data_IF_150657502922
#
_entry.id   IF_150657502922
#
_cell.length_a   1.000
_cell.length_b   1.000
_cell.length_c   1.000
_cell.angle_alpha   90.00
_cell.angle_beta   90.00
_cell.angle_gamma   90.00
#
_symmetry.space_group_name_H-M   'P 1'
#
loop_
_entity.id
_entity.type
_entity.pdbx_description
1 polymer ?
#
# COMPACT_ATOMS: atom_id res chain seq x y z
N UNK A 1 -18.01 -12.83 51.15
CA UNK A 1 -17.63 -13.34 49.73
C UNK A 1 -18.93 -12.28 48.88
N UNK A 2 -18.54 -11.18 48.47
CA UNK A 2 -18.87 -10.14 47.69
C UNK A 2 -17.91 -8.92 47.67
N UNK A 3 -17.38 -9.10 46.78
CA UNK A 3 -16.18 -7.59 45.74
C UNK A 3 -16.24 -8.10 44.30
N UNK A 4 -17.14 -7.02 43.40
CA UNK A 4 -17.21 -7.01 42.44
C UNK A 4 -17.89 -6.12 41.22
N UNK A 5 -17.43 -5.01 41.96
CA UNK A 5 -18.21 -3.85 41.00
C UNK A 5 -16.51 -2.14 41.65
N UNK A 6 -16.38 -1.95 40.56
CA UNK A 6 -15.20 -0.83 40.71
C UNK A 6 -14.21 -0.96 40.20
N UNK A 7 -13.95 -1.15 38.61
CA UNK A 7 -12.48 -0.93 38.21
C UNK A 7 -13.16 0.36 36.79
N UNK A 8 -14.27 0.81 36.59
CA UNK A 8 -13.84 1.67 35.35
C UNK A 8 -14.67 2.92 35.51
N UNK A 9 -14.93 3.37 37.01
CA UNK A 9 -15.47 4.35 37.35
C UNK A 9 -13.88 5.28 37.48
N UNK A 10 -12.83 4.89 38.45
CA UNK A 10 -11.73 5.34 38.42
C UNK A 10 -11.08 5.69 37.36
N UNK A 11 -11.26 5.35 36.29
CA UNK A 11 -10.39 6.17 34.45
C UNK A 11 -11.44 7.25 34.04
N UNK A 12 -12.37 7.36 34.21
CA UNK A 12 -13.32 8.67 33.64
C UNK A 12 -12.90 9.83 34.40
N UNK A 13 -11.89 10.20 35.12
CA UNK A 13 -11.82 10.89 36.42
C UNK A 13 -10.69 11.90 36.01
N UNK A 14 -9.55 11.05 35.36
CA UNK A 14 -8.32 12.12 35.08
C UNK A 14 -7.79 12.44 33.90
N UNK A 15 -9.38 12.81 33.18
CA UNK A 15 -8.91 13.66 31.69
C UNK A 15 -9.85 14.74 31.59
N UNK A 16 -10.47 15.58 33.32
CA UNK A 16 -10.85 16.35 32.79
C UNK A 16 -10.19 17.87 33.68
N UNK A 17 -9.00 17.78 33.69
CA UNK A 17 -7.88 18.56 34.74
C UNK A 17 -6.68 18.70 33.78
N UNK A 18 -7.15 19.60 32.92
CA UNK A 18 -6.12 19.55 31.50
C UNK A 18 -6.65 20.65 30.90
N UNK A 19 -7.28 21.98 31.08
CA UNK A 19 -7.76 22.84 30.49
C UNK A 19 -6.90 24.37 31.81
N UNK A 20 -6.51 24.99 31.08
CA UNK A 20 -5.79 26.69 30.98
C UNK A 20 -4.14 26.56 31.63
N UNK A 21 -3.16 26.24 30.64
CA UNK A 21 -2.15 26.82 30.80
C UNK A 21 -1.93 28.01 29.55
N UNK A 22 -2.31 28.68 29.78
CA UNK A 22 -1.49 30.10 29.21
C UNK A 22 0.38 30.03 29.50
N UNK A 23 1.10 29.86 28.04
CA UNK A 23 2.47 29.87 28.17
C UNK A 23 2.58 30.87 26.69
N UNK A 24 3.05 32.42 26.71
CA UNK A 24 3.54 32.94 25.77
C UNK A 24 4.98 33.02 26.28
N UNK A 25 6.01 32.83 25.21
CA UNK A 25 7.36 33.23 24.98
C UNK A 25 8.44 32.35 24.42
N UNK A 26 8.67 32.29 23.51
CA UNK A 26 9.96 31.95 23.07
C UNK A 26 10.97 31.09 23.03
N UNK A 27 11.24 30.41 22.04
CA UNK A 27 12.70 30.42 21.83
C UNK A 27 13.19 28.56 21.72
N UNK A 28 13.69 28.75 20.45
CA UNK A 28 14.41 27.11 19.77
C UNK A 28 14.52 26.09 20.94
N UNK A 29 13.56 25.15 20.32
CA UNK A 29 13.67 23.23 20.70
C UNK A 29 12.92 22.71 20.10
N UNK A 30 13.78 21.98 18.59
CA UNK A 30 13.30 20.73 18.18
C UNK A 30 13.24 19.80 19.05
N UNK A 31 11.63 19.36 19.51
CA UNK A 31 11.42 18.24 20.41
C UNK A 31 11.07 16.98 18.91
N UNK A 32 11.91 16.04 19.02
CA UNK A 32 11.79 15.47 18.54
C UNK A 32 10.66 14.03 18.79
N UNK A 33 9.28 13.63 17.98
CA UNK A 33 8.89 12.93 18.58
C UNK A 33 9.26 11.47 18.22
N UNK A 34 9.50 10.85 19.16
CA UNK A 34 9.77 9.20 19.25
C UNK A 34 8.52 8.68 18.92
N UNK A 35 8.79 7.70 17.89
CA UNK A 35 7.94 6.84 17.14
C UNK A 35 7.89 6.42 15.18
N UNK A 36 8.69 5.15 15.64
CA UNK A 36 9.06 4.06 14.14
C UNK A 36 10.77 4.51 13.60
N UNK A 37 11.44 4.36 14.93
CA UNK A 37 12.47 4.11 14.53
C UNK A 37 13.40 2.99 13.20
N UNK A 38 13.64 3.21 11.97
CA UNK A 38 14.93 2.77 11.43
C UNK A 38 15.45 4.34 10.22
N UNK A 39 16.22 5.17 11.08
CA UNK A 39 16.94 6.18 10.11
C UNK A 39 17.76 5.04 9.98
N UNK A 40 17.94 4.49 8.65
CA UNK A 40 19.19 4.25 7.56
C UNK A 40 19.45 5.50 7.41
N UNK A 41 20.86 6.25 8.11
CA UNK A 41 21.43 7.83 7.00
C UNK A 41 21.51 6.70 5.94
N UNK A 42 21.42 6.95 4.75
CA UNK A 42 21.73 6.89 3.35
C UNK A 42 22.61 7.79 2.91
N UNK A 43 22.83 8.72 3.68
CA UNK A 43 23.56 9.75 2.73
C UNK A 43 24.98 9.12 2.32
N UNK A 44 25.03 10.06 1.28
CA UNK A 44 26.00 9.77 -0.01
C UNK A 44 26.74 8.99 -0.77
N UNK A 45 26.11 7.14 -0.93
CA UNK A 45 26.55 6.72 -1.96
C UNK A 45 25.65 5.39 -2.37
N UNK A 46 25.65 5.23 -3.58
CA UNK A 46 24.69 4.89 -4.35
C UNK A 46 24.61 3.51 -3.93
N UNK A 47 23.49 2.46 -3.60
CA UNK A 47 23.87 0.90 -3.43
C UNK A 47 24.29 0.45 -4.24
N UNK A 48 25.30 0.00 -4.30
CA UNK A 48 26.17 -1.48 -5.29
C UNK A 48 25.57 -2.58 -5.36
N UNK A 49 24.87 -2.99 -6.53
CA UNK A 49 24.18 -4.05 -6.77
C UNK A 49 25.44 -4.97 -7.95
N UNK A 50 25.43 -6.51 -7.58
CA UNK A 50 26.36 -7.54 -8.28
C UNK A 50 25.63 -8.07 -9.04
N UNK A 51 25.64 -8.55 -10.06
CA UNK A 51 24.76 -8.99 -11.21
C UNK A 51 25.85 -10.17 -12.20
N UNK A 52 25.63 -11.37 -11.94
CA UNK A 52 26.11 -12.09 -13.52
C UNK A 52 25.06 -12.15 -14.25
N UNK A 53 26.02 -11.73 -15.56
CA UNK A 53 25.06 -11.49 -17.37
C UNK A 53 24.93 -13.04 -17.72
N UNK A 54 24.44 -12.79 -18.87
CA UNK A 54 23.71 -13.68 -19.36
C UNK A 54 24.75 -14.41 -19.95
N UNK A 55 26.29 -13.55 -20.60
CA UNK A 55 27.53 -13.44 -20.90
C UNK A 55 28.24 -14.66 -20.47
N UNK A 56 27.71 -14.86 -18.98
CA UNK A 56 28.62 -15.63 -17.93
C UNK A 56 29.84 -14.31 -16.99
N UNK A 57 29.50 -12.92 -17.36
CA UNK A 57 30.31 -11.86 -16.63
C UNK A 57 29.89 -11.79 -15.44
N UNK A 58 30.41 -11.24 -14.33
CA UNK A 58 30.21 -10.67 -13.13
C UNK A 58 30.38 -9.11 -13.39
N UNK A 59 29.50 -8.24 -12.81
CA UNK A 59 29.79 -6.84 -12.87
C UNK A 59 29.01 -6.19 -11.44
N UNK A 60 29.44 -4.80 -11.27
CA UNK A 60 29.26 -3.82 -10.29
C UNK A 60 28.34 -3.09 -10.88
N UNK A 61 27.28 -3.00 -10.94
CA UNK A 61 26.18 -2.01 -10.99
C UNK A 61 26.28 -1.01 -10.21
N UNK A 62 25.95 0.11 -10.17
CA UNK A 62 25.01 1.27 -9.33
C UNK A 62 23.45 0.92 -9.51
N UNK A 63 23.18 0.77 -8.03
CA UNK A 63 21.21 0.94 -8.30
C UNK A 63 21.03 2.03 -7.72
N UNK A 64 19.99 2.68 -7.90
CA UNK A 64 19.46 3.76 -7.67
C UNK A 64 18.38 3.50 -6.49
N UNK A 65 18.41 2.16 -5.85
CA UNK A 65 17.42 2.01 -4.44
C UNK A 65 18.12 0.88 -4.32
N UNK A 66 17.78 0.75 -2.80
CA UNK A 66 17.45 -0.67 -2.16
C UNK A 66 16.82 -1.18 -2.63
N UNK A 67 16.80 -2.75 -2.32
CA UNK A 67 15.27 -3.76 -2.93
C UNK A 67 15.02 -3.62 -1.58
N UNK A 68 13.31 -3.07 -1.75
CA UNK A 68 12.36 -3.33 -0.85
C UNK A 68 12.29 -5.40 -0.86
N UNK A 69 12.15 -5.65 0.71
CA UNK A 69 11.84 -7.26 1.02
C UNK A 69 11.09 -6.82 2.06
N UNK A 70 9.87 -7.71 1.98
CA UNK A 70 9.10 -7.73 2.18
C UNK A 70 8.76 -8.61 4.52
N UNK A 71 8.86 -8.32 5.26
CA UNK A 71 8.83 -8.55 6.33
C UNK A 71 8.73 -9.69 6.59
N UNK A 72 7.90 -10.53 6.02
CA UNK A 72 7.04 -11.59 6.13
C UNK A 72 8.01 -12.68 4.95
N UNK A 73 8.72 -12.35 4.29
CA UNK A 73 9.77 -12.79 3.40
C UNK A 73 10.25 -14.56 3.65
N UNK A 74 10.05 -15.54 3.05
CA UNK A 74 10.60 -16.65 3.67
C UNK A 74 9.89 -17.40 5.27
N UNK A 75 8.79 -16.34 5.64
CA UNK A 75 8.24 -16.64 6.83
C UNK A 75 8.02 -18.68 7.09
N UNK A 76 7.66 -18.49 5.94
CA UNK A 76 6.48 -20.16 5.48
C UNK A 76 7.91 -21.21 5.73
N UNK A 77 9.36 -21.25 5.81
CA UNK A 77 10.70 -21.66 5.70
C UNK A 77 11.54 -21.54 6.91
N UNK A 78 11.46 -20.22 7.81
CA UNK A 78 12.06 -19.62 9.08
C UNK A 78 11.63 -19.09 9.99
N UNK A 79 11.99 -19.03 10.95
CA UNK A 79 11.20 -18.25 11.75
C UNK A 79 11.51 -16.78 11.54
N UNK A 80 10.54 -15.60 11.99
CA UNK A 80 11.10 -14.31 12.20
C UNK A 80 11.89 -14.02 13.44
N UNK A 81 13.40 -13.05 12.25
CA UNK A 81 13.85 -12.83 13.23
C UNK A 81 14.30 -11.60 13.12
N UNK A 82 14.20 -10.50 13.66
CA UNK A 82 14.55 -8.79 13.06
C UNK A 82 15.76 -8.47 14.11
N UNK A 83 16.92 -7.97 12.91
CA UNK A 83 18.01 -7.95 14.36
C UNK A 83 18.52 -6.67 13.03
N UNK A 84 18.97 -6.03 14.04
CA UNK A 84 19.99 -4.59 13.63
C UNK A 84 21.30 -5.00 12.58
N UNK A 85 21.16 -4.29 11.59
CA UNK A 85 22.40 -4.71 10.66
C UNK A 85 21.93 -4.08 9.13
N UNK A 86 22.91 -4.44 8.13
CA UNK A 86 22.90 -3.77 6.86
C UNK A 86 22.29 -5.91 6.16
N UNK A 87 21.26 -5.53 5.57
CA UNK A 87 20.38 -6.31 4.71
C UNK A 87 21.13 -6.34 3.12
N UNK A 88 20.85 -7.78 3.06
CA UNK A 88 21.29 -7.93 1.37
C UNK A 88 20.59 -9.59 0.95
N UNK A 89 20.12 -9.08 -0.09
CA UNK A 89 19.22 -10.10 -0.88
C UNK A 89 20.13 -11.18 -1.88
N UNK A 90 20.83 -12.73 -1.74
CA UNK A 90 21.04 -13.03 -2.80
C UNK A 90 20.22 -13.97 -3.29
N UNK A 91 20.02 -14.05 -4.67
CA UNK A 91 19.69 -14.83 -5.41
C UNK A 91 20.58 -15.87 -5.86
N UNK A 92 19.81 -16.71 -6.00
CA UNK A 92 20.33 -18.11 -6.22
C UNK A 92 19.71 -19.03 -7.82
N UNK A 93 20.35 -19.45 -8.80
CA UNK A 93 19.82 -19.98 -9.86
C UNK A 93 20.15 -21.60 -9.95
N UNK A 94 19.35 -22.28 -10.03
CA UNK A 94 19.64 -23.72 -10.10
C UNK A 94 18.91 -24.83 -11.26
N UNK A 95 18.74 -25.63 -11.21
CA UNK A 95 17.98 -26.94 -12.32
C UNK A 95 16.59 -26.88 -12.12
N UNK A 96 15.88 -25.63 -11.85
CA UNK A 96 14.39 -25.73 -11.26
C UNK A 96 13.37 -26.17 -10.57
N UNK A 97 14.79 -26.41 -9.37
CA UNK A 97 14.39 -27.40 -8.49
C UNK A 97 14.21 -25.77 -6.99
N UNK A 98 13.11 -25.48 -6.33
CA UNK A 98 13.48 -24.99 -4.97
C UNK A 98 14.38 -25.09 -4.09
N UNK A 99 14.95 -24.25 -3.75
CA UNK A 99 16.03 -24.36 -2.43
C UNK A 99 15.13 -25.09 -1.50
N UNK A 100 15.87 -25.89 -1.28
CA UNK A 100 15.32 -26.75 0.16
C UNK A 100 16.28 -26.44 1.14
N UNK A 101 16.03 -27.03 2.59
CA UNK A 101 16.98 -26.89 3.59
C UNK A 101 18.32 -27.05 3.36
N UNK A 102 18.56 -28.41 3.30
CA UNK A 102 20.13 -28.83 2.81
C UNK A 102 20.71 -28.20 1.93
N UNK A 103 20.70 -27.18 1.09
CA UNK A 103 20.85 -25.90 0.14
C UNK A 103 21.49 -24.50 0.70
N UNK A 104 20.40 -24.40 1.85
CA UNK A 104 20.87 -23.56 2.01
C UNK A 104 21.71 -23.65 3.18
N UNK A 105 21.93 -25.26 3.90
CA UNK A 105 22.34 -25.24 5.12
C UNK A 105 24.26 -24.85 4.40
N UNK A 106 24.40 -25.46 3.10
CA UNK A 106 25.51 -25.42 2.08
C UNK A 106 25.71 -24.51 1.75
N UNK A 107 25.37 -23.67 1.53
CA UNK A 107 24.76 -22.10 1.35
C UNK A 107 25.71 -21.43 2.69
N UNK A 108 24.91 -21.62 3.78
CA UNK A 108 25.49 -21.01 4.93
C UNK A 108 26.64 -21.18 5.36
N UNK A 109 27.19 -22.63 5.21
CA UNK A 109 28.28 -23.15 5.19
C UNK A 109 29.48 -22.37 4.36
N UNK A 110 29.33 -22.43 3.42
CA UNK A 110 29.74 -21.50 2.53
C UNK A 110 30.21 -20.02 2.78
N UNK A 111 29.08 -19.25 3.04
CA UNK A 111 28.98 -17.99 3.45
C UNK A 111 30.32 -17.82 4.57
N UNK A 112 29.64 -18.90 5.80
CA UNK A 112 30.71 -18.53 7.11
C UNK A 112 32.50 -18.51 6.49
N UNK A 113 32.70 -19.82 5.61
CA UNK A 113 33.96 -19.94 5.10
C UNK A 113 34.76 -18.98 4.36
N UNK A 114 33.40 -17.93 3.78
CA UNK A 114 34.19 -16.67 3.18
C UNK A 114 34.38 -15.45 3.83
N UNK A 115 33.15 -15.54 4.93
CA UNK A 115 32.98 -14.55 5.67
C UNK A 115 34.10 -14.47 6.67
N UNK A 116 35.60 -15.03 6.74
CA UNK A 116 35.97 -15.42 8.04
C UNK A 116 35.82 -14.46 9.32
N UNK A 117 35.88 -13.40 8.94
CA UNK A 117 35.73 -12.09 10.05
C UNK A 117 34.20 -11.46 9.91
N UNK A 118 33.61 -11.25 9.01
CA UNK A 118 32.48 -10.96 8.94
C UNK A 118 31.37 -11.79 9.10
N UNK A 119 30.49 -11.45 10.34
CA UNK A 119 29.03 -11.87 10.90
C UNK A 119 28.15 -11.81 9.75
N UNK A 120 27.96 -12.75 8.89
CA UNK A 120 27.10 -12.77 7.40
C UNK A 120 26.08 -13.88 7.97
N UNK A 121 25.23 -14.17 8.43
CA UNK A 121 23.80 -14.45 8.91
C UNK A 121 22.90 -14.72 7.81
N UNK A 122 22.43 -15.95 7.45
CA UNK A 122 21.37 -15.97 6.80
C UNK A 122 19.65 -16.46 7.63
N UNK A 123 19.79 -15.14 7.64
CA UNK A 123 18.35 -15.20 8.55
C UNK A 123 16.93 -15.61 7.53
N UNK A 124 16.68 -15.76 6.66
CA UNK A 124 15.42 -16.12 5.86
C UNK A 124 15.95 -16.83 4.16
N UNK A 125 14.51 -17.71 3.68
CA UNK A 125 15.25 -18.42 2.34
C UNK A 125 13.82 -18.40 1.62
N UNK A 126 13.72 -18.16 0.41
CA UNK A 126 12.49 -18.95 -0.48
C UNK A 126 12.86 -19.65 -1.41
N UNK A 127 11.68 -19.77 -2.48
CA UNK A 127 12.50 -20.90 -3.51
C UNK A 127 14.03 -20.77 -4.37
N UNK A 128 14.24 -19.34 -4.26
CA UNK A 128 15.30 -18.86 -5.07
C UNK A 128 16.47 -17.91 -4.51
N UNK A 129 15.90 -17.48 -2.92
CA UNK A 129 16.72 -16.18 -3.28
C UNK A 129 16.96 -16.22 -1.27
N UNK A 130 18.13 -16.03 -0.59
CA UNK A 130 18.18 -15.75 0.57
C UNK A 130 18.60 -14.53 0.84
N UNK A 131 17.52 -13.84 2.42
CA UNK A 131 18.09 -12.92 3.01
C UNK A 131 19.25 -12.76 3.81
N UNK A 132 20.53 -12.56 4.07
CA UNK A 132 21.34 -12.21 4.59
C UNK A 132 21.04 -10.58 5.67
N UNK A 133 21.52 -10.97 6.63
CA UNK A 133 22.20 -10.32 7.74
C UNK A 133 23.89 -9.81 7.81
N UNK A 134 24.28 -8.36 7.44
CA UNK A 134 25.76 -8.20 7.53
C UNK A 134 25.97 -7.55 8.78
N UNK A 135 26.94 -7.24 9.49
CA UNK A 135 27.37 -5.83 10.73
C UNK A 135 27.88 -4.81 10.07
N UNK A 136 27.62 -4.68 8.10
CA UNK A 136 28.18 -3.20 7.90
C UNK A 136 28.16 -3.24 6.68
N UNK A 137 28.27 -2.00 5.87
CA UNK A 137 28.33 -1.68 4.60
C UNK A 137 29.99 -2.30 3.91
N UNK A 138 30.71 -2.00 4.99
CA UNK A 138 31.88 -2.59 4.26
C UNK A 138 32.34 -3.95 4.48
N UNK A 139 31.37 -4.78 5.63
CA UNK A 139 31.09 -6.46 5.00
C UNK A 139 30.24 -6.88 3.47
N UNK A 140 29.11 -6.01 3.80
CA UNK A 140 28.45 -5.88 2.33
C UNK A 140 29.59 -5.93 0.78
N UNK A 141 30.54 -5.32 0.79
CA UNK A 141 31.40 -4.84 -0.78
C UNK A 141 32.27 -5.90 -0.08
N UNK A 142 32.60 -6.63 0.79
CA UNK A 142 33.85 -7.92 0.81
C UNK A 142 32.65 -8.58 0.48
N UNK A 143 31.45 -8.98 0.68
CA UNK A 143 31.15 -10.22 -0.41
C UNK A 143 30.33 -10.03 -1.74
N UNK A 144 30.39 -8.46 -1.41
CA UNK A 144 30.41 -8.51 -3.13
C UNK A 144 31.52 -8.36 -4.01
N UNK A 145 32.69 -8.60 -3.15
CA UNK A 145 33.99 -8.74 -4.45
C UNK A 145 34.39 -10.51 -3.87
N UNK A 146 33.75 -11.12 -3.40
CA UNK A 146 33.75 -12.81 -3.47
C UNK A 146 32.59 -13.09 -4.26
N UNK A 147 31.78 -11.87 -4.58
CA UNK A 147 30.91 -12.44 -5.73
C UNK A 147 31.13 -12.30 -6.88
N UNK A 148 32.04 -10.67 -6.98
CA UNK A 148 32.84 -11.15 -8.47
C UNK A 148 34.13 -11.45 -8.54
N UNK A 149 34.92 -12.35 -7.47
CA UNK A 149 35.67 -13.12 -7.55
C UNK A 149 35.40 -14.73 -8.14
N UNK A 150 33.84 -14.61 -8.18
CA UNK A 150 33.25 -16.07 -8.30
C UNK A 150 33.16 -16.76 -7.26
N UNK A 151 33.36 -16.39 -5.80
CA UNK A 151 33.92 -17.40 -4.95
C UNK A 151 32.27 -18.04 -4.07
N UNK A 152 31.24 -17.04 -4.54
CA UNK A 152 29.96 -17.66 -4.55
C UNK A 152 28.96 -18.79 -5.08
N UNK A 153 29.89 -18.97 -6.87
CA UNK A 153 29.20 -19.90 -7.30
C UNK A 153 29.33 -21.57 -6.87
N UNK A 154 30.30 -21.73 -5.63
CA UNK A 154 29.89 -22.82 -5.10
C UNK A 154 29.58 -23.72 -3.69
N UNK A 155 28.48 -22.24 -3.86
CA UNK A 155 27.91 -22.41 -2.28
C UNK A 155 26.72 -23.29 -1.90
N UNK A 156 26.03 -23.13 -3.48
CA UNK A 156 24.73 -24.21 -3.35
C UNK A 156 24.91 -25.34 -4.01
N UNK A 157 26.21 -26.04 -4.02
CA UNK A 157 26.29 -27.20 -4.61
C UNK A 157 26.52 -27.22 -6.34
N UNK A 158 26.63 -28.12 -7.09
CA UNK A 158 27.22 -28.23 -8.57
C UNK A 158 26.04 -28.02 -9.27
N UNK A 159 24.49 -27.63 -8.56
CA UNK A 159 23.41 -27.31 -9.77
C UNK A 159 23.11 -25.96 -8.99
N UNK A 160 23.74 -24.92 -8.03
CA UNK A 160 23.09 -24.07 -7.67
C UNK A 160 24.26 -23.15 -7.67
N UNK A 161 23.74 -22.03 -8.74
CA UNK A 161 24.77 -20.71 -8.81
C UNK A 161 24.06 -19.75 -8.17
N UNK A 162 24.91 -18.64 -7.09
CA UNK A 162 25.16 -17.19 -7.29
C UNK A 162 24.51 -16.56 -8.26
N UNK A 163 23.36 -15.78 -8.60
CA UNK A 163 22.87 -14.64 -9.98
C UNK A 163 23.41 -13.32 -9.60
N UNK A 164 22.57 -13.30 -8.69
CA UNK A 164 22.68 -11.98 -7.87
C UNK A 164 22.79 -11.29 -6.55
N UNK A 165 23.36 -10.18 -6.16
CA UNK A 165 23.47 -9.91 -4.75
C UNK A 165 22.88 -8.37 -4.58
N UNK A 166 21.98 -8.04 -4.07
CA UNK A 166 21.54 -6.48 -3.91
C UNK A 166 21.28 -6.23 -2.59
N UNK A 167 21.57 -5.06 -2.13
CA UNK A 167 20.98 -4.33 -1.12
C UNK A 167 19.84 -4.23 -0.63
N UNK A 168 19.67 -5.02 0.18
CA UNK A 168 17.80 -5.14 0.62
C UNK A 168 17.88 -3.82 2.15
N UNK A 169 16.61 -3.53 1.52
CA UNK A 169 15.73 -3.13 2.91
C UNK A 169 14.63 -3.23 3.48
N UNK A 170 14.65 -4.64 4.40
CA UNK A 170 13.30 -4.69 5.36
C UNK A 170 12.25 -3.73 5.45
N UNK A 171 11.09 -4.03 4.28
CA UNK A 171 10.18 -3.12 4.80
C UNK A 171 8.92 -4.33 5.02
N UNK A 172 8.23 -3.74 6.13
CA UNK A 172 6.86 -3.97 6.11
C UNK A 172 6.18 -3.25 5.23
N UNK A 173 5.76 -4.12 4.36
CA UNK A 173 5.00 -3.69 3.42
C UNK A 173 4.12 -2.93 3.97
N UNK A 174 3.63 -2.06 4.30
CA UNK A 174 2.13 -1.17 4.04
C UNK A 174 1.08 -2.08 2.76
N UNK A 175 0.56 -2.92 3.51
CA UNK A 175 -0.24 -3.49 3.34
C UNK A 175 -1.44 -2.84 2.36
N UNK A 176 -1.16 -2.06 1.08
CA UNK A 176 -1.38 -0.82 0.50
C UNK A 176 -2.56 -1.41 -0.08
N UNK A 177 -3.86 -1.28 0.17
CA UNK A 177 -5.06 -1.69 -0.71
C UNK A 177 -5.12 -0.47 -1.20
N UNK A 178 -4.36 0.43 -1.67
CA UNK A 178 -5.48 2.10 -2.27
C UNK A 178 -3.71 2.76 -1.97
N UNK A 179 -3.35 3.04 -3.35
CA UNK A 179 -2.69 3.93 -3.93
C UNK A 179 -3.46 4.95 -4.44
N UNK A 180 -3.38 6.13 -4.16
CA UNK A 180 -4.02 7.42 -4.66
C UNK A 180 -2.94 7.78 -5.35
N UNK A 181 -2.66 8.03 -7.02
CA UNK A 181 -1.48 8.38 -7.67
C UNK A 181 -2.27 9.11 -7.98
N UNK A 182 -1.69 10.92 -7.78
CA UNK A 182 -2.15 12.21 -8.09
C UNK A 182 -1.17 12.76 -8.82
N UNK A 183 -1.17 13.12 -10.20
CA UNK A 183 -0.61 14.72 -10.99
C UNK A 183 -0.83 16.02 -10.23
N UNK A 184 -1.08 16.30 -9.11
CA UNK A 184 -0.97 18.00 -9.06
C UNK A 184 0.11 17.32 -7.42
N UNK A 185 1.09 18.41 -7.52
CA UNK A 185 2.34 18.75 -6.84
C UNK A 185 2.36 18.60 -5.99
N UNK A 186 2.83 18.19 -4.81
CA UNK A 186 2.88 18.43 -3.55
C UNK A 186 1.85 18.32 -2.68
N UNK A 187 1.28 19.69 -2.50
CA UNK A 187 0.07 20.06 -2.03
C UNK A 187 -1.44 19.23 -2.16
N UNK A 188 -1.36 18.82 -2.93
CA UNK A 188 -2.41 17.87 -2.77
C UNK A 188 -2.18 16.62 -1.90
N UNK A 189 -0.76 16.26 -1.94
CA UNK A 189 -0.90 15.29 -1.09
C UNK A 189 -0.75 15.32 0.25
N UNK A 190 -0.26 17.01 0.51
CA UNK A 190 -0.27 17.23 2.11
C UNK A 190 -2.04 17.52 2.31
N UNK A 191 -2.55 17.88 1.58
CA UNK A 191 -4.22 18.43 1.99
C UNK A 191 -4.84 16.40 1.81
N UNK A 192 -4.42 15.71 1.29
CA UNK A 192 -4.93 14.50 1.32
C UNK A 192 -4.90 14.14 2.73
N UNK A 193 -3.13 13.94 2.79
CA UNK A 193 -2.48 13.30 3.92
C UNK A 193 -3.22 13.96 5.25
N UNK A 194 -3.39 15.69 5.43
CA UNK A 194 -4.53 16.13 6.36
C UNK A 194 -5.56 15.72 6.96
N UNK A 195 -6.35 14.85 5.75
CA UNK A 195 -8.07 14.50 6.06
C UNK A 195 -7.70 12.96 6.55
N UNK A 196 -6.23 12.09 5.81
CA UNK A 196 -6.64 10.72 6.89
C UNK A 196 -5.43 10.63 7.78
N UNK A 197 -4.63 11.09 8.07
CA UNK A 197 -3.31 11.15 8.82
C UNK A 197 -4.25 11.27 10.52
N UNK A 198 -5.47 11.97 10.79
CA UNK A 198 -6.64 11.64 12.02
C UNK A 198 -6.42 10.39 11.87
N UNK A 199 -7.01 9.24 11.27
CA UNK A 199 -7.19 8.51 11.31
C UNK A 199 -5.76 6.99 10.91
N UNK A 200 -4.90 7.47 10.34
CA UNK A 200 -3.99 6.67 9.50
C UNK A 200 -3.79 5.19 10.76
N UNK A 201 -4.17 5.33 11.45
CA UNK A 201 -3.67 4.07 12.89
C UNK A 201 -5.12 2.95 12.74
N UNK A 202 -6.27 3.55 11.98
CA UNK A 202 -6.97 2.60 11.45
C UNK A 202 -7.01 2.19 9.73
N UNK A 203 -6.14 2.99 9.68
CA UNK A 203 -5.66 2.68 7.89
C UNK A 203 -4.35 2.51 7.79
N UNK A 204 -3.62 1.46 8.12
CA UNK A 204 -2.17 1.43 7.95
C UNK A 204 -1.83 0.75 6.52
N UNK A 205 -3.21 1.39 5.45
CA UNK A 205 -2.90 0.65 4.49
C UNK A 205 -3.50 1.54 2.97
N UNK A 206 -3.38 2.80 3.28
CA UNK A 206 -4.21 3.60 2.30
C UNK A 206 -2.80 4.62 1.92
N UNK A 207 -2.31 4.48 0.97
CA UNK A 207 -1.02 5.66 0.31
C UNK A 207 -1.32 6.59 -0.40
N UNK A 208 -1.01 7.95 -0.23
CA UNK A 208 -1.00 8.65 -0.93
C UNK A 208 0.22 8.86 -1.47
N UNK A 209 0.22 9.05 -3.62
CA UNK A 209 1.51 8.74 -4.21
C UNK A 209 1.42 10.39 -5.14
N UNK A 210 2.32 10.98 -5.04
CA UNK A 210 2.61 11.82 -6.34
C UNK A 210 3.06 10.67 -7.59
N UNK A 211 2.19 10.66 -8.81
CA UNK A 211 3.04 10.35 -9.83
C UNK A 211 3.64 11.15 -10.65
N UNK A 212 4.70 11.26 -11.63
CA UNK A 212 5.58 11.61 -11.89
C UNK A 212 4.97 11.28 -13.32
N UNK A 213 3.99 11.45 -13.57
CA UNK A 213 3.53 11.49 -15.24
C UNK A 213 3.52 12.84 -15.87
N UNK A 214 4.26 12.35 -16.73
CA UNK A 214 3.84 13.24 -18.08
C UNK A 214 2.55 13.60 -18.72
N UNK A 215 2.36 14.81 -18.66
CA UNK A 215 1.32 15.98 -19.10
C UNK A 215 -0.02 14.92 -19.02
N UNK A 216 -1.03 15.03 -17.91
CA UNK A 216 -2.52 14.61 -18.50
C UNK A 216 -3.56 15.65 -17.19
N UNK A 217 -3.58 17.52 -17.71
CA UNK A 217 -4.53 17.92 -16.72
C UNK A 217 -5.67 17.64 -16.72
N UNK A 218 -6.14 16.94 -15.09
CA UNK A 218 -7.69 16.59 -14.88
C UNK A 218 -8.42 17.91 -15.32
N UNK A 219 -9.19 18.24 -16.08
CA UNK A 219 -10.15 18.86 -16.28
C UNK A 219 -10.68 19.98 -15.09
N UNK A 220 -10.96 21.09 -14.45
CA UNK A 220 -11.41 21.55 -13.16
C UNK A 220 -13.31 21.02 -13.44
N UNK A 221 -13.56 20.71 -11.75
CA UNK A 221 -14.76 20.28 -11.44
C UNK A 221 -15.88 21.43 -11.46
N UNK A 222 -16.78 21.21 -12.11
CA UNK A 222 -17.99 21.69 -11.96
C UNK A 222 -18.89 21.14 -10.28
N UNK A 223 -19.45 21.76 -9.53
CA UNK A 223 -20.13 21.22 -8.43
C UNK A 223 -21.72 20.60 -9.35
N UNK A 224 -22.07 21.24 -10.44
CA UNK A 224 -23.64 21.13 -11.11
C UNK A 224 -22.83 19.82 -11.94
N UNK A 225 -22.05 19.14 -12.09
CA UNK A 225 -21.54 18.22 -13.11
C UNK A 225 -21.82 16.72 -12.73
N UNK A 226 -21.06 16.16 -13.76
CA UNK A 226 -21.53 14.45 -13.54
C UNK A 226 -20.15 14.27 -12.07
N UNK A 227 -20.62 13.04 -11.85
CA UNK A 227 -19.57 12.75 -10.66
C UNK A 227 -18.38 12.48 -10.82
N UNK A 228 -17.18 11.74 -9.98
CA UNK A 228 -16.39 11.16 -10.57
C UNK A 228 -16.41 9.72 -10.67
N UNK A 229 -16.00 9.23 -11.94
CA UNK A 229 -16.00 7.37 -11.63
C UNK A 229 -15.69 6.34 -10.18
N UNK A 230 -14.95 7.18 -9.28
CA UNK A 230 -14.37 6.98 -8.06
C UNK A 230 -14.37 7.93 -7.31
N UNK A 231 -14.63 7.25 -6.09
CA UNK A 231 -15.05 7.60 -4.59
C UNK A 231 -13.95 7.10 -3.76
N UNK A 232 -13.67 7.73 -2.70
CA UNK A 232 -12.95 7.37 -1.58
C UNK A 232 -14.30 8.02 -0.20
N UNK A 233 -14.61 6.88 0.07
CA UNK A 233 -15.59 7.60 1.81
C UNK A 233 -14.79 7.01 2.92
N UNK A 234 -14.48 7.96 4.02
CA UNK A 234 -14.26 7.81 5.35
C UNK A 234 -15.66 7.24 6.04
N UNK A 235 -15.75 6.11 6.67
CA UNK A 235 -16.67 5.89 7.74
C UNK A 235 -16.21 5.80 8.93
N UNK A 236 -17.43 6.56 9.91
CA UNK A 236 -16.89 6.79 11.52
C UNK A 236 -18.35 6.16 12.30
N UNK A 237 -17.67 5.48 13.09
CA UNK A 237 -19.04 4.65 13.83
C UNK A 237 -19.11 6.00 14.85
N UNK A 238 -20.46 5.79 15.66
CA UNK A 238 -21.06 7.46 16.23
C UNK A 238 -20.29 7.31 17.76
N UNK A 239 -19.35 6.55 18.09
CA UNK A 239 -17.97 6.89 19.20
C UNK A 239 -17.12 7.71 18.69
N UNK A 240 -16.58 7.90 16.71
CA UNK A 240 -15.94 8.95 16.28
C UNK A 240 -16.40 9.89 15.58
N UNK A 241 -17.39 10.43 16.31
CA UNK A 241 -18.19 11.93 15.25
C UNK A 241 -17.39 13.48 15.63
N UNK A 242 -16.77 13.52 16.54
CA UNK A 242 -15.65 14.09 17.18
C UNK A 242 -14.69 14.33 15.68
N UNK A 243 -14.46 13.10 15.69
CA UNK A 243 -13.09 13.17 14.40
C UNK A 243 -14.07 13.42 13.24
N UNK A 244 -15.05 12.87 12.14
CA UNK A 244 -15.49 13.00 11.13
C UNK A 244 -15.55 14.59 11.12
N UNK A 245 -15.98 15.05 12.45
CA UNK A 245 -16.32 16.90 12.24
C UNK A 245 -14.86 17.32 12.27
N UNK A 246 -13.71 16.94 12.55
CA UNK A 246 -12.09 17.16 11.69
C UNK A 246 -12.50 17.19 10.12
N UNK A 247 -12.49 15.90 9.87
CA UNK A 247 -12.41 15.80 8.46
C UNK A 247 -13.46 16.55 7.50
N UNK A 248 -14.77 16.95 8.47
CA UNK A 248 -15.55 17.86 7.66
C UNK A 248 -14.89 18.95 7.54
N UNK A 249 -14.67 19.87 8.30
CA UNK A 249 -13.41 21.24 8.52
C UNK A 249 -12.82 21.12 7.66
N UNK A 250 -11.83 20.60 7.45
CA UNK A 250 -10.86 20.24 6.16
C UNK A 250 -11.23 20.40 4.81
N UNK A 251 -12.55 19.15 4.38
CA UNK A 251 -12.89 19.10 3.26
C UNK A 251 -13.88 20.12 3.38
N UNK A 252 -14.20 21.14 4.19
CA UNK A 252 -15.28 22.43 3.85
C UNK A 252 -14.23 23.59 3.49
N UNK A 253 -12.85 23.53 3.26
CA UNK A 253 -12.00 24.48 3.10
C UNK A 253 -11.55 24.85 1.68
N UNK A 254 -11.87 25.38 1.31
CA UNK A 254 -10.96 25.91 -0.74
C UNK A 254 -10.01 25.03 -0.71
N UNK A 255 -9.25 24.06 -1.95
CA UNK A 255 -10.07 23.88 -2.85
C UNK A 255 -11.51 22.85 -2.82
N UNK A 256 -11.74 22.55 -1.83
CA UNK A 256 -12.75 21.46 -1.93
C UNK A 256 -13.82 21.90 -1.73
N UNK A 257 -15.01 21.33 -2.70
CA UNK A 257 -16.30 22.10 -2.79
C UNK A 257 -17.24 20.52 -2.29
N UNK A 258 -18.55 20.82 -1.50
CA UNK A 258 -19.37 20.04 -1.48
C UNK A 258 -20.28 19.67 -2.80
N UNK A 259 -20.32 18.33 -2.49
CA UNK A 259 -21.27 18.22 -3.78
C UNK A 259 -22.62 17.37 -3.26
N UNK A 260 -23.98 17.99 -3.98
CA UNK A 260 -24.81 17.55 -3.63
C UNK A 260 -25.44 16.26 -3.89
N UNK A 261 -24.93 15.22 -3.34
CA UNK A 261 -25.31 14.00 -3.73
C UNK A 261 -26.71 13.68 -4.13
N UNK A 262 -27.39 12.70 -5.49
CA UNK A 262 -28.19 12.64 -5.56
C UNK A 262 -29.05 11.78 -4.61
N UNK A 263 -30.47 11.97 -4.90
CA UNK A 263 -31.41 11.64 -3.64
C UNK A 263 -31.43 9.88 -3.93
N UNK A 264 -31.37 9.24 -4.86
CA UNK A 264 -30.64 7.73 -5.08
C UNK A 264 -29.47 7.50 -4.43
N UNK A 265 -28.75 8.17 -3.38
CA UNK A 265 -27.80 7.79 -2.65
C UNK A 265 -27.94 7.78 -1.59
N UNK A 266 -29.33 8.26 -0.80
CA UNK A 266 -29.41 8.56 0.71
C UNK A 266 -29.20 7.22 1.35
N UNK A 267 -29.44 6.00 0.31
CA UNK A 267 -29.24 4.67 1.44
C UNK A 267 -27.85 4.81 2.07
N UNK A 268 -26.89 4.86 1.24
CA UNK A 268 -25.86 5.15 1.66
C UNK A 268 -24.87 6.32 2.05
N UNK A 269 -25.67 7.51 2.18
CA UNK A 269 -25.63 8.88 2.47
C UNK A 269 -26.28 9.15 3.63
N UNK A 270 -27.20 8.85 4.32
CA UNK A 270 -28.41 9.77 5.01
C UNK A 270 -27.63 10.38 6.09
N UNK A 271 -26.17 10.15 6.74
CA UNK A 271 -25.27 11.16 7.33
C UNK A 271 -23.98 11.30 6.91
N UNK A 272 -23.74 11.31 5.41
CA UNK A 272 -22.71 11.18 4.47
C UNK A 272 -22.29 12.28 3.76
N UNK A 273 -21.53 13.39 4.33
CA UNK A 273 -20.80 14.69 3.44
C UNK A 273 -19.86 14.47 2.14
N UNK A 274 -20.04 14.67 0.97
CA UNK A 274 -19.35 14.66 -0.03
C UNK A 274 -18.55 15.88 -1.00
N UNK A 275 -17.14 15.66 -1.33
CA UNK A 275 -16.43 16.87 -1.64
C UNK A 275 -15.76 16.09 -3.11
N UNK A 276 -15.60 17.12 -3.92
CA UNK A 276 -14.86 16.91 -5.06
C UNK A 276 -13.45 18.19 -5.16
N UNK A 277 -12.12 18.29 -5.17
CA UNK A 277 -11.56 19.00 -5.36
C UNK A 277 -11.79 19.80 -6.79
N UNK A 278 -12.19 21.41 -6.49
CA UNK A 278 -12.28 22.00 -7.35
C UNK A 278 -11.50 22.01 -8.68
N UNK A 279 -10.00 21.39 -8.62
CA UNK A 279 -8.60 21.67 -8.85
C UNK A 279 -8.20 20.44 -9.67
N UNK A 280 -8.67 19.54 -9.23
CA UNK A 280 -8.35 18.02 -9.60
C UNK A 280 -9.72 16.87 -9.57
N UNK A 281 -11.15 17.26 -10.57
CA UNK A 281 -11.95 17.32 -10.27
C UNK A 281 -11.61 15.29 -10.72
N UNK A 282 -11.14 14.35 -10.49
CA UNK A 282 -10.92 13.44 -10.90
C UNK A 282 -11.27 12.12 -9.25
N UNK A 283 -11.89 12.42 -8.22
CA UNK A 283 -11.98 11.67 -7.05
C UNK A 283 -12.96 12.26 -6.20
N UNK A 284 -13.98 11.35 -6.05
CA UNK A 284 -15.12 11.91 -4.93
C UNK A 284 -14.43 11.99 -3.33
N UNK A 285 -14.58 12.68 -2.58
CA UNK A 285 -14.53 12.35 -1.20
C UNK A 285 -15.92 12.41 0.03
N UNK A 286 -16.23 11.28 0.25
CA UNK A 286 -17.15 11.26 1.23
C UNK A 286 -16.83 10.94 2.78
N UNK A 287 -17.40 11.35 3.69
CA UNK A 287 -17.15 11.54 4.97
C UNK A 287 -18.98 11.19 5.81
N UNK A 288 -18.65 9.82 6.34
CA UNK A 288 -20.30 9.11 6.55
C UNK A 288 -19.90 8.68 7.95
N UNK A 289 -20.90 9.54 8.47
CA UNK A 289 -21.01 9.50 9.88
C UNK A 289 -22.33 8.61 10.19
N UNK A 290 -22.32 7.83 11.64
CA UNK A 290 -23.33 6.22 11.57
C UNK A 290 -23.00 5.38 11.60
N UNK A 291 -21.75 4.98 10.67
CA UNK A 291 -21.40 3.88 10.19
C UNK A 291 -21.35 2.63 11.19
N UNK A 292 -21.59 1.73 11.31
CA UNK A 292 -21.58 0.05 11.89
C UNK A 292 -20.13 -0.22 12.05
N UNK A 293 -19.18 0.44 11.54
CA UNK A 293 -17.83 0.23 11.61
C UNK A 293 -17.18 1.29 11.39
N UNK A 294 -15.53 1.60 12.02
CA UNK A 294 -14.89 2.55 11.05
C UNK A 294 -14.67 2.01 10.18
N UNK A 295 -13.94 2.62 8.99
CA UNK A 295 -13.43 2.20 7.80
C UNK A 295 -13.27 2.93 6.91
N UNK A 296 -12.47 2.62 5.39
CA UNK A 296 -12.91 2.78 4.17
C UNK A 296 -13.42 2.34 3.43
N UNK A 297 -14.14 3.23 2.76
CA UNK A 297 -14.78 2.14 1.31
C UNK A 297 -14.42 2.99 0.14
N UNK A 298 -13.95 2.23 -0.79
CA UNK A 298 -13.68 2.58 -2.28
C UNK A 298 -15.00 2.51 -3.12
N UNK A 299 -15.20 3.28 -3.57
CA UNK A 299 -16.81 3.40 -4.74
C UNK A 299 -16.29 3.60 -6.28
N UNK A 300 -16.73 2.26 -6.79
CA UNK A 300 -16.20 2.58 -8.54
C UNK A 300 -17.99 2.62 -9.05
N UNK A 301 -18.42 3.87 -9.60
CA UNK A 301 -19.80 4.51 -9.95
C UNK A 301 -20.24 3.28 -11.29
N UNK A 302 -21.05 2.56 -11.23
CA UNK A 302 -21.24 2.22 -12.84
C UNK A 302 -22.64 3.02 -13.24
N UNK A 303 -22.11 3.70 -14.71
CA UNK A 303 -22.79 4.64 -14.91
C UNK A 303 -24.55 3.53 -15.90
N UNK A 304 -24.04 2.75 -16.62
CA UNK A 304 -24.97 1.60 -17.02
C UNK A 304 -25.29 0.63 -16.34
N UNK A 305 -27.17 0.42 -15.58
CA UNK A 305 -26.94 -0.65 -15.21
C UNK A 305 -26.52 -2.24 -15.75
N UNK A 306 -26.84 -2.29 -17.19
CA UNK A 306 -26.48 -3.79 -17.88
C UNK A 306 -24.76 -3.82 -17.97
N UNK A 307 -23.72 -3.08 -17.71
CA UNK A 307 -22.32 -2.86 -17.27
C UNK A 307 -22.46 -3.26 -15.61
N UNK A 308 -22.97 -3.40 -14.90
CA UNK A 308 -22.95 -3.70 -13.67
C UNK A 308 -22.71 -5.58 -13.48
N UNK A 309 -23.48 -6.11 -13.79
CA UNK A 309 -22.78 -7.77 -14.05
C UNK A 309 -21.16 -7.80 -14.19
N UNK A 310 -21.14 -6.92 -15.11
CA UNK A 310 -19.77 -7.42 -16.07
C UNK A 310 -18.96 -6.66 -14.68
N UNK A 311 -18.96 -5.29 -14.24
CA UNK A 311 -18.41 -4.97 -13.47
C UNK A 311 -17.86 -5.52 -11.89
N UNK A 312 -19.26 -6.31 -11.66
CA UNK A 312 -19.07 -7.16 -10.66
C UNK A 312 -18.27 -8.06 -11.00
N UNK A 313 -18.19 -8.77 -12.05
CA UNK A 313 -17.09 -9.71 -12.03
C UNK A 313 -16.24 -10.20 -12.93
N UNK A 314 -15.48 -8.86 -13.02
CA UNK A 314 -14.20 -7.82 -13.27
C UNK A 314 -13.49 -7.84 -11.88
N UNK A 315 -14.10 -7.41 -11.05
CA UNK A 315 -13.48 -6.94 -10.07
C UNK A 315 -13.30 -8.37 -8.90
N UNK A 316 -14.43 -9.41 -9.05
CA UNK A 316 -13.95 -10.43 -8.84
C UNK A 316 -12.94 -11.74 -8.54
N UNK A 317 -13.09 -11.22 -10.36
CA UNK A 317 -11.50 -12.13 -10.74
C UNK A 317 -10.33 -11.72 -10.15
N UNK A 318 -10.52 -9.91 -10.13
CA UNK A 318 -9.13 -9.57 -9.38
C UNK A 318 -9.01 -10.11 -7.54
N UNK A 319 -9.90 -9.59 -6.86
CA UNK A 319 -10.00 -9.96 -5.08
C UNK A 319 -10.25 -11.19 -5.23
N UNK A 320 -11.07 -12.15 -5.49
CA UNK A 320 -10.90 -13.48 -5.47
C UNK A 320 -11.97 -13.75 -4.31
N UNK A 321 -12.95 -12.27 -3.75
CA UNK A 321 -13.86 -13.22 -2.73
C UNK A 321 -15.22 -12.25 -3.21
N UNK A 322 -16.03 -13.62 -2.79
CA UNK A 322 -17.59 -13.41 -3.23
C UNK A 322 -18.13 -11.98 -2.55
N UNK A 323 -19.13 -11.19 -3.58
CA UNK A 323 -19.26 -9.87 -3.51
C UNK A 323 -20.52 -9.65 -2.40
N UNK A 324 -21.05 -9.18 -1.12
CA UNK A 324 -22.37 -9.24 -0.87
C UNK A 324 -23.08 -8.12 -1.57
N UNK A 325 -24.17 -8.41 -2.54
CA UNK A 325 -25.17 -8.07 -3.47
C UNK A 325 -25.84 -7.61 -2.53
N UNK A 326 -26.30 -5.81 -2.43
CA UNK A 326 -27.42 -5.45 -2.10
C UNK A 326 -28.32 -4.90 -3.30
N UNK A 327 -29.64 -4.51 -3.11
CA UNK A 327 -30.66 -3.62 -3.63
C UNK A 327 -30.51 -2.64 -2.50
N UNK A 328 -30.90 -1.06 -3.68
CA UNK A 328 -31.26 0.11 -2.97
C UNK A 328 -32.31 -0.28 -2.37
N UNK A 329 -33.03 0.79 -1.32
CA UNK A 329 -34.65 0.71 -0.86
C UNK A 329 -35.41 1.41 -1.84
N UNK A 330 -35.33 2.16 -2.94
CA UNK A 330 -35.65 2.71 -4.62
C UNK A 330 -35.90 1.34 -5.25
N UNK A 331 -35.12 0.36 -5.36
CA UNK A 331 -35.48 -1.51 -5.62
C UNK A 331 -34.72 -1.05 -6.79
N UNK A 332 -33.90 -0.11 -7.54
CA UNK A 332 -33.36 0.29 -8.75
C UNK A 332 -32.18 0.20 -8.51
N UNK A 333 -31.23 1.10 -7.85
CA UNK A 333 -30.17 0.54 -7.62
C UNK A 333 -29.34 -0.65 -6.79
N UNK A 334 -28.04 -0.75 -7.66
CA UNK A 334 -27.56 -1.87 -6.96
C UNK A 334 -25.94 -1.56 -6.86
N UNK A 335 -25.46 -2.62 -5.76
CA UNK A 335 -24.59 -3.03 -4.95
C UNK A 335 -24.03 -3.67 -4.93
N UNK A 336 -22.49 -4.14 -4.73
CA UNK A 336 -21.54 -5.01 -4.39
C UNK A 336 -20.39 -4.68 -3.97
N UNK A 337 -20.56 -5.54 -2.83
CA UNK A 337 -19.64 -5.07 -1.39
C UNK A 337 -18.43 -6.19 -1.56
N UNK A 338 -17.14 -6.13 -2.25
CA UNK A 338 -16.60 -6.72 -2.02
C UNK A 338 -15.34 -6.19 -0.69
N UNK A 339 -15.31 -7.07 0.53
CA UNK A 339 -14.42 -7.04 1.49
C UNK A 339 -12.83 -7.26 1.03
N UNK A 340 -11.83 -6.52 1.36
CA UNK A 340 -10.81 -6.46 0.93
C UNK A 340 -10.11 -6.59 2.23
N UNK A 341 -10.17 -5.74 3.26
CA UNK A 341 -9.63 -6.60 4.70
C UNK A 341 -10.57 -5.61 5.69
N UNK A 342 -9.99 -6.14 6.98
CA UNK A 342 -10.85 -5.64 8.31
C UNK A 342 -10.88 -4.01 8.18
N UNK A 343 -12.28 -3.56 8.16
CA UNK A 343 -12.29 -1.88 7.71
C UNK A 343 -11.83 -1.16 6.66
N UNK A 344 -11.76 -2.11 5.27
CA UNK A 344 -11.97 -1.58 4.19
C UNK A 344 -12.18 -2.31 2.77
N UNK A 345 -13.39 -1.97 2.20
CA UNK A 345 -14.37 -2.22 1.65
C UNK A 345 -13.93 -1.72 0.12
N UNK A 346 -14.33 -2.68 -0.93
CA UNK A 346 -14.72 -2.23 -2.53
C UNK A 346 -16.02 -2.31 -2.64
N UNK A 347 -16.60 -1.18 -3.40
CA UNK A 347 -17.83 -1.01 -3.83
C UNK A 347 -17.81 -0.92 -5.09
N UNK A 348 -18.89 -1.57 -5.78
CA UNK A 348 -19.53 -1.45 -7.38
C UNK A 348 -21.03 -1.16 -7.13
N UNK A 349 -20.70 0.02 -7.40
CA UNK A 349 -22.51 0.80 -7.54
C UNK A 349 -23.05 1.03 -8.33
N UNK A 350 -24.23 0.86 -8.64
CA UNK A 350 -25.29 1.35 -9.61
C UNK A 350 -25.92 2.17 -9.30
N UNK A 351 -25.82 3.51 -9.51
CA UNK A 351 -27.79 3.94 -8.91
C UNK A 351 -28.27 4.67 -10.66
N UNK A 352 -29.57 4.56 -9.88
CA UNK A 352 -30.49 4.99 -11.15
C UNK A 352 -30.42 6.66 -11.85
N UNK A 353 -30.28 6.98 -12.66
CA UNK A 353 -30.51 8.61 -12.96
C UNK A 353 -28.60 9.49 -12.35
N UNK A 354 -27.75 8.53 -12.13
CA UNK A 354 -26.58 9.36 -11.99
C UNK A 354 -25.55 9.52 -13.06
N UNK A 355 -25.50 10.49 -13.10
CA UNK A 355 -24.31 10.93 -14.18
C UNK A 355 -22.82 11.35 -13.67
N UNK A 356 -22.13 10.07 -14.09
CA UNK A 356 -20.74 10.01 -13.86
C UNK A 356 -19.77 10.19 -14.88
N UNK A 357 -19.04 11.57 -14.35
CA UNK A 357 -17.75 11.73 -15.71
C UNK A 357 -17.15 10.78 -16.34
N UNK A 358 -17.00 10.73 -17.98
CA UNK A 358 -15.75 9.93 -18.09
C UNK A 358 -14.52 9.35 -17.21
N UNK A 359 -13.99 8.13 -17.71
CA UNK A 359 -12.69 8.55 -16.80
C UNK A 359 -11.66 9.43 -16.97
N UNK A 360 -11.11 9.65 -15.52
CA UNK A 360 -10.44 10.84 -15.67
C UNK A 360 -8.65 10.04 -15.53
N UNK A 361 -7.91 10.00 -16.90
CA UNK A 361 -6.51 9.54 -16.92
C UNK A 361 -5.97 9.84 -16.08
N UNK A 362 -5.82 10.68 -14.76
CA UNK A 362 -5.28 11.10 -13.66
C UNK A 362 -5.40 10.30 -12.74
N UNK A 363 -6.43 9.21 -12.75
CA UNK A 363 -7.11 8.83 -11.50
C UNK A 363 -6.89 7.35 -11.85
N UNK A 364 -5.86 6.02 -11.14
CA UNK A 364 -5.81 5.32 -11.21
C UNK A 364 -6.18 4.40 -9.85
N UNK A 365 -6.56 3.12 -9.71
CA UNK A 365 -7.07 2.70 -8.65
C UNK A 365 -6.27 1.19 -8.53
N UNK A 366 -5.12 1.08 -7.69
CA UNK A 366 -4.29 0.46 -7.54
C UNK A 366 -4.34 -0.84 -6.62
N UNK A 367 -4.00 -1.80 -7.00
CA UNK A 367 -4.81 -2.91 -6.00
C UNK A 367 -3.29 -3.79 -6.21
N UNK A 368 -3.34 -4.70 -4.49
CA UNK A 368 -1.89 -5.34 -4.33
C UNK A 368 -2.95 -6.89 -4.57
N UNK A 369 -1.88 -7.39 -5.46
CA UNK A 369 -2.96 -9.50 -5.71
C UNK A 369 -1.69 -9.75 -5.25
N UNK A 370 -1.89 -11.29 -4.33
CA UNK A 370 -1.22 -12.12 -3.75
C UNK A 370 -0.42 -13.49 -5.28
N UNK A 371 -1.42 -13.39 -6.25
CA UNK A 371 -1.56 -13.95 -7.15
C UNK A 371 -1.49 -13.16 -8.66
N UNK A 372 -0.66 -14.03 -9.71
CA UNK A 372 -0.58 -13.30 -10.82
C UNK A 372 -2.34 -13.28 -11.44
N UNK A 373 -2.32 -11.81 -12.12
CA UNK A 373 -4.18 -11.30 -12.53
C UNK A 373 -4.29 -12.79 -13.58
N UNK A 374 -5.02 -12.41 -13.41
CA UNK A 374 -6.33 -13.92 -14.41
C UNK A 374 -5.99 -13.10 -16.30
N UNK A 375 -5.82 -14.02 -16.69
CA UNK A 375 -5.12 -13.59 -18.70
C UNK A 375 -7.03 -13.22 -19.22
N UNK A 376 -7.71 -13.35 -18.77
CA UNK A 376 -8.66 -12.97 -19.09
C UNK A 376 -9.44 -12.21 -18.83
N UNK A 377 -8.53 -10.66 -18.07
CA UNK A 377 -8.91 -9.41 -17.84
C UNK A 377 -8.71 -8.73 -19.09
N UNK A 378 -9.85 -7.69 -18.69
CA UNK A 378 -9.75 -6.78 -20.05
C UNK A 378 -8.98 -6.08 -20.47
N UNK A 379 -8.01 -6.01 -21.23
CA UNK A 379 -6.81 -4.83 -21.84
C UNK A 379 -5.89 -5.41 -21.01
N UNK A 380 -5.57 -6.10 -20.38
CA UNK A 380 -4.35 -6.46 -19.49
C UNK A 380 -2.85 -6.40 -19.87
N UNK A 381 -2.11 -5.52 -19.44
CA UNK A 381 -1.12 -5.27 -20.42
C UNK A 381 -0.25 -5.44 -18.85
N UNK A 382 0.99 -6.03 -19.18
CA UNK A 382 2.32 -6.19 -18.69
C UNK A 382 3.36 -4.78 -18.41
N UNK A 383 3.19 -3.86 -17.57
CA UNK A 383 4.01 -2.75 -17.58
C UNK A 383 5.84 -3.29 -16.80
N UNK A 384 5.51 -4.24 -15.64
CA UNK A 384 7.04 -4.50 -15.43
C UNK A 384 7.07 -5.88 -14.70
N UNK A 385 7.85 -6.54 -14.04
CA UNK A 385 8.16 -8.03 -13.76
C UNK A 385 6.92 -8.46 -12.26
N UNK A 386 6.85 -7.08 -12.06
CA UNK A 386 5.26 -6.87 -10.92
C UNK A 386 4.92 -6.11 -10.75
N UNK A 387 3.98 -5.41 -12.07
CA UNK A 387 3.36 -4.57 -12.34
C UNK A 387 2.45 -5.08 -13.62
N UNK A 388 0.99 -4.65 -13.29
CA UNK A 388 0.30 -5.12 -14.38
C UNK A 388 -1.12 -3.98 -14.88
N UNK A 389 -1.17 -3.71 -16.10
CA UNK A 389 -2.66 -2.47 -15.46
C UNK A 389 -3.91 -2.98 -17.01
N UNK A 390 -4.51 -2.76 -16.29
CA UNK A 390 -6.04 -3.22 -17.12
C UNK A 390 -6.91 -2.39 -16.96
N UNK A 391 -8.01 -2.36 -17.65
CA UNK A 391 -9.44 -1.89 -17.75
C UNK A 391 -10.31 -2.16 -17.16
N UNK A 392 -11.39 -1.41 -16.38
CA UNK A 392 -12.40 -2.23 -16.23
C UNK A 392 -13.58 -1.84 -17.29
N UNK A 393 -14.73 -2.53 -17.48
CA UNK A 393 -15.94 -2.48 -18.14
C UNK A 393 -16.06 -0.55 -18.18
N UNK A 394 -16.44 -0.11 -17.34
CA UNK A 394 -15.82 1.76 -17.49
C UNK A 394 -15.07 2.54 -18.53
N UNK A 395 -13.97 1.86 -18.31
CA UNK A 395 -12.66 2.32 -18.49
C UNK A 395 -11.97 2.96 -17.61
N UNK A 396 -11.75 2.45 -16.47
CA UNK A 396 -10.85 3.20 -15.23
C UNK A 396 -9.74 2.35 -15.45
N UNK A 397 -8.77 2.82 -15.23
CA UNK A 397 -7.24 1.99 -15.34
C UNK A 397 -7.05 1.34 -13.78
N UNK A 398 -6.48 0.19 -14.11
CA UNK A 398 -6.84 -0.81 -12.40
C UNK A 398 -5.09 -1.15 -12.89
N UNK A 399 -4.40 -0.74 -11.70
CA UNK A 399 -3.38 -1.42 -11.57
C UNK A 399 -3.05 -2.54 -10.75
N UNK A 400 -2.25 -3.35 -11.16
CA UNK A 400 -2.21 -4.57 -10.30
C UNK A 400 -0.65 -5.27 -10.12
N UNK A 401 -0.54 -5.12 -8.90
CA UNK A 401 0.81 -5.23 -7.87
C UNK A 401 0.91 -6.59 -7.56
N UNK A 402 1.85 -7.11 -8.00
CA UNK A 402 2.13 -9.14 -7.53
C UNK A 402 3.15 -9.18 -6.91
N UNK A 403 2.44 -9.68 -5.52
CA UNK A 403 4.13 -9.84 -4.50
C UNK A 403 4.24 -10.75 -5.02
N UNK A 404 5.21 -10.98 -5.71
CA UNK A 404 6.00 -12.87 -5.99
C UNK A 404 6.64 -13.14 -4.85
N UNK A 405 5.56 -13.82 -4.15
CA UNK A 405 6.55 -14.88 -2.56
C UNK A 405 7.44 -15.50 -3.12
#
# INVERSE_FOLDING_TARGET
>A
MDHGANFWDEISGMFDDLEDINVEVSGDELDTVDGVGLGVNLHTDSPSCYTKRQSGERVELHCTRPRKVNKTFGARFSPIIEADGFYALLTLSGSGLPLIEKTVELVKSCLQKLSKNSKCEILRWNSQRVLLLLPSAASYHALGQDFLDGKLEKCGGPEVNAVKLEVAVLVEPSKCYVTIITTAASTLHVELQSIIQPFSAWFPYALVMEAVMSKGESPPFSAQGPLPTLGISLLFHGNAQAKAERSFQRLSQLPWQQVAVPACMEDITSEGKFYVNSRHGSLLWGVITGANQPGVQITVFVQDQTSFDDMVSFYHKIVKSTPLSKQGSDGVSKYAVFALEPKLELVVAYFHGLKVAAPAAATVLCLQTLQLPPSDLNKLQQISSDLWEAQDPEGNVVQLFTVLE
#
